data_IF_285061645535
#
_entry.id   IF_285061645535
#
_cell.length_a   1.000
_cell.length_b   1.000
_cell.length_c   1.000
_cell.angle_alpha   90.00
_cell.angle_beta   90.00
_cell.angle_gamma   90.00
#
_symmetry.space_group_name_H-M   'P 1'
#
loop_
_entity.id
_entity.type
_entity.pdbx_description
1 polymer ?
#
# COMPACT_ATOMS: atom_id res chain seq x y z
N UNK A 1 -3.16 2.08 -7.75
CA UNK A 1 -1.81 1.91 -8.11
C UNK A 1 -1.23 -0.10 -7.63
N UNK A 2 -0.34 -0.34 -7.87
CA UNK A 2 0.10 -1.68 -7.82
C UNK A 2 0.47 -1.98 -6.42
N UNK A 3 0.44 -3.58 -6.16
CA UNK A 3 0.67 -4.02 -5.25
C UNK A 3 2.49 -3.46 -4.28
N UNK A 4 1.82 -3.18 -3.57
CA UNK A 4 3.72 -2.45 -2.35
C UNK A 4 3.65 -1.12 -3.29
N UNK A 5 2.77 -0.88 -3.98
CA UNK A 5 3.22 0.70 -4.10
C UNK A 5 2.88 2.11 -2.47
N UNK A 6 2.49 1.23 -1.96
CA UNK A 6 1.87 2.34 -0.14
C UNK A 6 0.78 2.61 -0.34
N UNK A 7 0.06 2.19 -0.78
CA UNK A 7 -1.53 2.24 -0.81
C UNK A 7 -2.10 2.48 0.36
N UNK A 8 -1.71 1.16 0.95
CA UNK A 8 -2.24 1.05 2.60
C UNK A 8 -1.58 1.94 3.92
N UNK A 9 -0.59 2.27 3.76
CA UNK A 9 0.46 3.30 4.37
C UNK A 9 -0.41 4.74 3.92
N UNK A 10 -0.34 4.90 3.11
CA UNK A 10 -1.40 6.65 2.92
C UNK A 10 -2.26 6.10 3.61
N UNK A 11 -3.40 5.18 3.46
CA UNK A 11 -4.43 5.03 4.14
C UNK A 11 -4.90 5.09 5.77
N UNK A 12 -3.63 4.62 6.47
CA UNK A 12 -3.26 4.51 7.76
C UNK A 12 -2.81 6.23 7.58
N UNK A 13 -2.37 6.89 7.03
CA UNK A 13 -2.01 8.57 7.58
C UNK A 13 -3.16 9.71 7.37
N UNK A 14 -3.96 8.84 6.10
CA UNK A 14 -5.84 9.83 6.06
C UNK A 14 -6.18 9.53 6.99
N UNK A 15 -6.14 8.17 7.59
CA UNK A 15 -7.10 7.25 8.58
C UNK A 15 -6.69 8.90 10.39
N UNK A 16 -5.23 8.78 10.38
CA UNK A 16 -5.20 9.71 11.29
C UNK A 16 -5.40 11.57 11.09
N UNK A 17 -5.58 11.63 10.41
CA UNK A 17 -6.10 13.10 9.57
C UNK A 17 -7.70 13.38 9.89
N UNK A 18 -8.39 12.05 9.27
CA UNK A 18 -9.59 12.65 9.55
C UNK A 18 -10.52 11.62 10.13
N UNK A 19 -10.19 10.74 11.64
CA UNK A 19 -10.45 10.16 12.30
C UNK A 19 -11.28 8.37 11.69
N UNK A 20 -10.69 8.67 9.98
CA UNK A 20 -11.94 7.62 9.23
C UNK A 20 -11.33 6.40 9.79
N UNK A 21 -12.82 5.33 9.64
CA UNK A 21 -12.95 4.04 9.87
C UNK A 21 -12.76 3.13 8.83
N UNK A 22 -11.83 1.99 9.28
CA UNK A 22 -11.28 1.07 8.18
C UNK A 22 -12.33 -0.23 7.91
N UNK A 23 -12.93 -0.30 7.17
CA UNK A 23 -13.84 -1.75 6.66
C UNK A 23 -13.19 -2.32 6.14
N UNK A 24 -13.28 -3.62 6.89
CA UNK A 24 -12.80 -5.16 6.73
C UNK A 24 -13.68 -5.54 6.11
N UNK A 25 -14.74 -5.67 6.76
CA UNK A 25 -16.17 -6.36 5.82
C UNK A 25 -17.65 -5.89 5.57
N UNK A 26 -17.46 -5.24 4.85
CA UNK A 26 -18.88 -4.33 4.51
C UNK A 26 -20.38 -5.19 5.19
N UNK A 27 -20.87 -4.09 6.05
CA UNK A 27 -22.24 -4.64 6.15
C UNK A 27 -23.32 -3.46 6.55
N UNK A 28 -24.26 -3.65 7.39
CA UNK A 28 -25.58 -2.83 7.54
C UNK A 28 -25.15 -1.50 8.67
N UNK A 29 -24.19 -2.26 9.08
CA UNK A 29 -23.56 -1.49 10.22
C UNK A 29 -23.09 -0.49 10.04
N UNK A 30 -22.21 -0.35 8.53
CA UNK A 30 -21.59 0.52 8.41
C UNK A 30 -21.97 1.54 7.56
N UNK A 31 -23.35 1.47 6.81
CA UNK A 31 -24.01 2.17 6.54
C UNK A 31 -25.08 2.92 7.68
N UNK A 32 -25.36 2.51 8.64
CA UNK A 32 -25.41 3.07 9.78
C UNK A 32 -24.92 4.48 10.76
N UNK A 33 -23.66 3.84 10.30
CA UNK A 33 -22.81 5.13 11.01
C UNK A 33 -22.38 6.34 9.40
N UNK A 34 -22.53 5.77 8.65
CA UNK A 34 -22.71 6.44 7.26
C UNK A 34 -23.34 7.72 7.39
N UNK A 35 -24.75 7.33 7.65
CA UNK A 35 -26.00 8.17 8.02
C UNK A 35 -25.48 9.45 9.13
N UNK A 36 -24.86 8.62 9.88
CA UNK A 36 -24.20 9.78 11.25
C UNK A 36 -22.90 10.70 10.44
N UNK A 37 -22.71 10.69 9.04
CA UNK A 37 -21.33 11.64 8.94
C UNK A 37 -20.52 10.91 9.02
N UNK A 38 -20.02 9.79 9.26
CA UNK A 38 -18.42 9.07 9.56
C UNK A 38 -17.83 9.01 8.39
N UNK A 39 -16.78 9.10 8.74
CA UNK A 39 -15.63 8.70 7.37
C UNK A 39 -15.22 7.73 7.21
N UNK A 40 -14.96 6.67 6.17
CA UNK A 40 -14.40 5.12 5.93
C UNK A 40 -13.72 5.11 4.83
N UNK A 41 -12.68 4.40 5.53
CA UNK A 41 -11.82 3.57 4.33
C UNK A 41 -11.53 2.21 3.96
N UNK A 42 -11.69 2.03 2.56
CA UNK A 42 -12.26 0.30 1.92
C UNK A 42 -10.89 0.40 1.10
N UNK A 43 -9.61 -0.11 2.11
CA UNK A 43 -8.20 -0.42 1.21
C UNK A 43 -8.50 -2.02 0.66
N UNK A 44 -8.10 -2.25 -0.31
CA UNK A 44 -7.86 -3.01 -1.32
C UNK A 44 -9.19 -3.68 -2.03
N UNK A 45 -10.18 -2.55 -2.23
CA UNK A 45 -11.39 -2.48 -2.62
C UNK A 45 -11.29 -3.47 -3.77
N UNK A 46 -10.73 -3.59 -4.27
CA UNK A 46 -10.69 -4.56 -5.87
C UNK A 46 -10.51 -5.91 -5.76
N UNK A 47 -9.83 -6.48 -4.12
CA UNK A 47 -9.76 -7.65 -3.85
C UNK A 47 -10.95 -8.31 -2.79
N UNK A 48 -12.18 -7.83 -2.47
CA UNK A 48 -13.46 -8.02 -2.04
C UNK A 48 -13.96 -9.61 -3.04
N UNK A 49 -14.35 -10.25 -2.50
CA UNK A 49 -14.49 -11.29 -2.92
C UNK A 49 -15.97 -11.83 -3.32
N UNK A 50 -16.83 -10.71 -2.70
CA UNK A 50 -18.40 -10.47 -2.55
C UNK A 50 -18.34 -9.37 -1.96
N UNK A 51 -19.17 -8.31 -2.86
CA UNK A 51 -19.98 -7.18 -2.69
C UNK A 51 -21.29 -6.85 -3.09
N UNK A 52 -22.07 -6.43 -1.87
CA UNK A 52 -23.44 -6.40 -2.03
C UNK A 52 -23.52 -4.59 -2.61
N UNK A 53 -23.46 -4.90 -4.04
CA UNK A 53 -23.52 -3.57 -4.68
C UNK A 53 -24.80 -2.38 -4.43
N UNK A 54 -25.63 -2.90 -4.03
CA UNK A 54 -27.22 -2.14 -3.81
C UNK A 54 -26.89 -1.50 -2.81
N UNK A 55 -26.44 -2.31 -1.33
CA UNK A 55 -26.25 -1.81 -0.04
C UNK A 55 -24.85 -1.11 -0.52
N UNK A 56 -24.07 -1.15 -1.31
CA UNK A 56 -22.50 0.03 -1.29
C UNK A 56 -23.04 1.31 -1.78
N UNK A 57 -23.66 0.96 -2.49
CA UNK A 57 -24.31 1.86 -3.42
C UNK A 57 -25.22 3.16 -2.44
N UNK A 58 -25.82 2.54 -1.64
CA UNK A 58 -26.70 2.93 -0.49
C UNK A 58 -25.43 3.84 0.11
N UNK A 59 -24.71 2.84 0.40
CA UNK A 59 -23.87 3.45 1.74
C UNK A 59 -23.07 4.32 1.21
N UNK A 60 -22.57 4.29 -0.23
CA UNK A 60 -22.14 5.81 -0.56
C UNK A 60 -22.78 6.81 -1.13
N UNK A 61 -24.12 6.72 -1.04
CA UNK A 61 -24.91 8.15 -1.05
C UNK A 61 -25.09 8.78 -0.26
N UNK A 62 -25.32 7.91 0.82
CA UNK A 62 -25.36 8.20 2.37
C UNK A 62 -24.32 8.78 2.78
N UNK A 63 -22.82 8.88 3.28
CA UNK A 63 -21.40 9.64 3.12
C UNK A 63 -21.57 10.49 2.14
N UNK A 64 -22.12 10.91 0.91
CA UNK A 64 -22.34 12.15 0.47
C UNK A 64 -22.96 13.01 0.79
N UNK A 65 -24.16 12.54 1.38
CA UNK A 65 -25.11 13.45 1.49
C UNK A 65 -25.13 13.78 3.53
N UNK A 66 -24.22 13.31 3.96
CA UNK A 66 -23.93 13.26 5.15
C UNK A 66 -22.57 13.84 5.83
N UNK A 67 -21.82 14.86 4.66
CA UNK A 67 -20.64 15.48 4.94
C UNK A 67 -19.79 14.35 5.22
N UNK A 68 -19.87 13.05 5.09
CA UNK A 68 -18.80 12.11 5.50
C UNK A 68 -17.58 12.16 4.19
N UNK A 69 -16.59 11.30 4.46
CA UNK A 69 -15.53 11.08 3.57
C UNK A 69 -15.01 9.55 3.11
N UNK A 70 -15.13 8.64 1.87
CA UNK A 70 -14.82 8.02 1.68
C UNK A 70 -13.58 7.77 0.96
N UNK A 71 -12.21 6.82 1.89
CA UNK A 71 -11.38 6.75 0.77
C UNK A 71 -11.55 5.44 0.10
N UNK A 72 -11.38 4.95 -0.95
CA UNK A 72 -10.84 3.61 -1.41
C UNK A 72 -9.60 3.43 -2.02
N UNK A 73 -8.86 2.42 -1.89
CA UNK A 73 -7.60 1.89 -2.38
C UNK A 73 -8.05 0.82 -3.53
N UNK A 74 -7.41 1.22 -4.71
CA UNK A 74 -7.33 -0.11 -5.61
C UNK A 74 -6.19 -1.23 -6.02
N UNK A 75 -6.04 -2.34 -6.28
CA UNK A 75 -4.19 -2.27 -7.36
C UNK A 75 -5.14 -1.86 -8.73
N UNK A 76 -6.09 -1.67 -9.57
CA UNK A 76 -6.35 -1.50 -10.74
C UNK A 76 -7.55 0.00 -10.80
N UNK A 77 -6.95 0.38 -11.95
CA UNK A 77 -7.51 2.26 -11.88
C UNK A 77 -9.81 1.56 -11.92
N UNK A 78 -10.13 3.28 -11.13
CA UNK A 78 -11.64 3.04 -11.40
C UNK A 78 -12.36 2.28 -12.64
N UNK A 79 -11.94 2.49 -13.55
CA UNK A 79 -13.02 2.58 -14.98
C UNK A 79 -12.41 0.65 -15.31
N UNK A 80 -11.65 -0.05 -14.55
CA UNK A 80 -10.98 -1.38 -15.10
C UNK A 80 -11.81 -2.60 -13.72
N UNK A 81 -12.28 -1.68 -12.95
CA UNK A 81 -13.07 -2.44 -12.06
C UNK A 81 -14.76 -3.06 -12.28
N UNK A 82 -14.82 -3.73 -12.45
CA UNK A 82 -16.09 -4.29 -13.37
C UNK A 82 -17.30 -4.16 -12.08
N UNK A 83 -18.45 -3.67 -12.23
CA UNK A 83 -19.51 -3.27 -11.44
C UNK A 83 -21.05 -3.88 -12.27
N UNK A 84 -21.83 -4.59 -11.94
CA UNK A 84 -23.09 -5.41 -12.04
C UNK A 84 -24.22 -4.31 -12.13
N UNK A 85 -23.79 -2.99 -11.41
CA UNK A 85 -24.54 -2.06 -11.41
C UNK A 85 -24.34 -0.81 -11.75
N UNK A 86 -24.46 -0.21 -12.94
CA UNK A 86 -23.80 0.46 -13.65
C UNK A 86 -23.93 1.97 -12.79
N UNK A 87 -25.14 2.56 -11.91
CA UNK A 87 -24.86 3.38 -11.55
C UNK A 87 -24.21 3.79 -10.05
N UNK A 88 -23.36 2.47 -8.95
CA UNK A 88 -22.35 2.45 -8.78
C UNK A 88 -21.12 2.83 -9.90
N UNK A 89 -20.89 2.08 -10.64
CA UNK A 89 -19.88 2.61 -11.70
C UNK A 89 -19.78 3.79 -11.78
N UNK A 90 -20.61 4.76 -12.52
CA UNK A 90 -20.92 5.69 -12.68
C UNK A 90 -20.30 6.61 -11.68
N UNK A 91 -20.78 6.24 -10.14
CA UNK A 91 -20.37 6.90 -9.10
C UNK A 91 -18.41 6.82 -8.78
N UNK A 92 -18.04 5.37 -8.72
CA UNK A 92 -17.02 5.00 -8.54
C UNK A 92 -16.37 5.87 -9.78
N UNK A 93 -16.50 6.01 -10.80
CA UNK A 93 -15.72 6.59 -12.14
C UNK A 93 -15.39 7.81 -11.91
N UNK A 94 -17.19 8.87 -10.72
CA UNK A 94 -16.84 10.30 -10.60
C UNK A 94 -16.19 10.80 -9.58
N UNK A 95 -15.41 9.43 -9.07
CA UNK A 95 -14.75 10.50 -7.81
C UNK A 95 -13.02 10.57 -8.37
N UNK A 96 -13.08 11.50 -7.51
CA UNK A 96 -11.23 12.00 -7.13
C UNK A 96 -10.45 10.97 -7.28
N UNK A 97 -9.48 10.57 -8.44
CA UNK A 97 -8.48 9.75 -8.33
C UNK A 97 -7.01 9.76 -8.52
N UNK A 98 -6.25 9.38 -7.84
CA UNK A 98 -5.02 9.76 -7.99
C UNK A 98 -4.07 8.26 -8.18
N UNK A 99 -3.48 8.38 -9.04
CA UNK A 99 -2.49 6.96 -9.37
C UNK A 99 -1.06 7.21 -8.25
N UNK A 100 -0.84 6.20 -7.76
CA UNK A 100 0.22 5.86 -7.20
C UNK A 100 1.38 4.95 -8.23
N UNK A 101 2.57 5.31 -8.86
CA UNK A 101 3.11 4.23 -9.69
C UNK A 101 3.75 3.95 -9.15
N UNK A 102 5.18 2.31 -9.37
CA UNK A 102 5.98 2.09 -8.77
C UNK A 102 7.50 2.27 -8.97
N UNK A 103 7.76 2.89 -7.37
CA UNK A 103 9.11 3.91 -7.33
C UNK A 103 9.91 3.21 -8.72
N UNK A 104 10.48 4.25 -8.93
CA UNK A 104 11.69 4.58 -9.45
C UNK A 104 12.79 4.30 -8.95
N UNK A 105 14.10 4.20 -9.44
CA UNK A 105 15.89 3.52 -8.87
C UNK A 105 15.87 4.73 -8.31
N UNK A 106 15.81 5.84 -8.26
CA UNK A 106 16.50 6.79 -7.84
C UNK A 106 15.46 6.77 -6.03
N UNK A 107 14.67 6.65 -6.00
CA UNK A 107 13.29 6.75 -5.25
C UNK A 107 14.09 5.99 -4.16
N UNK A 108 13.98 4.36 -5.09
CA UNK A 108 14.18 2.64 -4.49
C UNK A 108 15.74 3.35 -3.63
N UNK A 109 16.71 3.82 -4.07
CA UNK A 109 17.62 3.72 -3.87
C UNK A 109 17.49 4.16 -2.37
N UNK A 110 17.31 5.96 -2.18
CA UNK A 110 17.32 6.77 -1.68
C UNK A 110 15.95 5.78 -0.66
N UNK A 111 15.38 5.33 -0.24
CA UNK A 111 14.67 4.28 0.50
C UNK A 111 15.64 3.34 1.13
N UNK A 112 16.23 2.97 0.37
CA UNK A 112 17.40 1.61 0.56
C UNK A 112 18.52 2.01 1.69
N UNK A 113 19.07 3.26 1.26
CA UNK A 113 20.07 4.05 2.07
C UNK A 113 19.08 4.68 3.57
N UNK A 114 18.06 4.91 3.30
CA UNK A 114 17.47 5.27 4.59
C UNK A 114 17.80 3.76 5.52
N UNK A 115 16.96 3.19 5.14
CA UNK A 115 16.63 2.30 6.26
C UNK A 115 17.86 0.99 6.04
N UNK A 116 19.08 1.07 5.49
CA UNK A 116 19.98 0.60 6.35
C UNK A 116 20.66 1.67 7.20
N UNK A 117 20.90 3.04 6.74
CA UNK A 117 21.35 3.81 7.98
C UNK A 117 20.72 3.96 9.47
N UNK A 118 19.11 3.34 9.17
CA UNK A 118 18.75 3.03 10.79
C UNK A 118 18.81 2.28 11.48
N UNK A 119 19.53 1.15 10.46
CA UNK A 119 20.66 -0.02 11.08
C UNK A 119 21.60 -0.09 11.06
N UNK A 120 22.04 0.72 11.34
CA UNK A 120 23.77 1.31 11.62
C UNK A 120 24.69 0.69 10.14
N UNK A 121 24.00 0.34 9.02
CA UNK A 121 24.67 -0.65 7.93
C UNK A 121 25.36 0.59 6.69
N UNK A 122 26.21 0.77 6.52
CA UNK A 122 26.89 1.30 5.40
C UNK A 122 27.75 0.74 4.36
N UNK A 123 26.49 1.09 2.95
CA UNK A 123 27.35 -0.04 1.96
C UNK A 123 27.76 1.52 0.68
N UNK A 124 28.49 1.20 -0.06
CA UNK A 124 29.38 1.66 -1.06
C UNK A 124 27.68 1.44 -2.19
N UNK A 125 28.06 2.95 -2.94
CA UNK A 125 27.16 3.18 -3.75
C UNK A 125 26.59 1.70 -4.82
N UNK A 126 28.04 1.47 -5.40
CA UNK A 126 28.05 0.42 -6.34
C UNK A 126 27.34 -1.08 -5.89
N UNK A 127 27.34 -1.46 -4.25
CA UNK A 127 26.64 -2.12 -3.59
C UNK A 127 24.92 -2.11 -3.77
N UNK A 128 24.83 -1.09 -3.05
CA UNK A 128 23.42 -0.14 -3.71
C UNK A 128 22.90 -0.35 -4.65
N UNK A 129 23.43 -0.19 -5.73
CA UNK A 129 23.28 -0.02 -7.16
C UNK A 129 23.06 -1.50 -7.58
N UNK A 130 23.86 -2.63 -6.86
CA UNK A 130 23.81 -3.80 -7.17
C UNK A 130 21.93 -4.55 -6.79
N UNK A 131 21.78 -4.12 -5.49
CA UNK A 131 21.01 -4.52 -5.13
C UNK A 131 19.28 -3.97 -6.09
N UNK A 132 19.67 -2.76 -5.96
CA UNK A 132 18.27 -1.70 -6.50
C UNK A 132 17.84 -2.26 -8.00
N UNK A 133 18.88 -3.18 -8.71
CA UNK A 133 18.83 -3.65 -10.43
C UNK A 133 18.21 -5.21 -9.83
N UNK A 134 17.97 -5.60 -8.66
CA UNK A 134 17.49 -6.70 -8.30
C UNK A 134 16.42 -7.07 -7.32
N UNK A 135 16.18 -6.61 -6.68
CA UNK A 135 15.20 -6.45 -6.13
C UNK A 135 13.89 -6.17 -6.39
N UNK A 136 13.13 -6.31 -5.96
CA UNK A 136 11.22 -6.21 -6.24
C UNK A 136 11.16 -4.73 -6.04
N UNK A 137 10.54 -3.67 -7.09
CA UNK A 137 10.61 -2.29 -6.74
C UNK A 137 9.01 -2.07 -6.07
N UNK A 138 9.21 -2.38 -4.79
CA UNK A 138 8.53 -1.78 -3.62
C UNK A 138 8.90 -1.70 -2.37
N UNK A 139 8.50 -0.92 -1.39
CA UNK A 139 9.03 -0.44 -0.16
C UNK A 139 9.28 -1.66 0.78
N UNK A 140 7.96 -3.11 0.57
CA UNK A 140 8.43 -4.04 1.37
C UNK A 140 9.62 -4.79 1.28
N UNK A 141 9.95 -4.54 -0.49
CA UNK A 141 10.73 -5.57 -0.02
C UNK A 141 12.05 -4.83 0.23
N UNK A 142 12.59 -3.51 0.00
CA UNK A 142 13.41 -3.34 0.47
C UNK A 142 13.57 -2.90 1.98
N UNK A 143 12.63 -3.01 2.58
CA UNK A 143 12.53 -2.77 4.12
C UNK A 143 13.09 -4.46 4.70
N UNK A 144 12.05 -5.40 4.14
CA UNK A 144 12.81 -7.14 4.43
C UNK A 144 14.16 -7.01 3.89
N UNK A 145 14.77 -6.88 3.09
CA UNK A 145 16.62 -6.77 2.63
C UNK A 145 17.18 -6.32 3.80
N UNK A 146 17.17 -5.14 4.12
CA UNK A 146 17.27 -4.28 5.27
C UNK A 146 17.38 -5.09 6.19
N UNK A 147 16.65 -5.53 6.81
CA UNK A 147 16.30 -6.49 8.05
C UNK A 147 17.25 -7.60 8.24
N UNK A 148 17.17 -8.51 6.90
CA UNK A 148 17.30 -10.02 6.79
C UNK A 148 18.99 -9.49 6.49
N UNK A 149 19.43 -8.52 5.83
CA UNK A 149 20.85 -8.30 6.16
C UNK A 149 21.22 -7.58 7.64
N UNK A 150 20.93 -7.09 8.23
CA UNK A 150 21.30 -6.32 9.70
C UNK A 150 21.19 -7.92 10.28
N UNK A 151 20.17 -8.81 10.55
CA UNK A 151 20.22 -9.73 11.27
C UNK A 151 21.47 -10.89 10.98
N UNK A 152 22.27 -10.93 9.33
CA UNK A 152 23.03 -11.84 9.25
C UNK A 152 23.85 -11.10 9.47
N UNK A 153 24.35 -9.69 9.38
CA UNK A 153 25.60 -8.87 10.08
C UNK A 153 25.87 -9.30 11.55
N UNK A 154 24.66 -8.86 12.23
CA UNK A 154 24.83 -9.62 13.42
C UNK A 154 25.23 -10.68 14.20
N UNK A 155 24.62 -12.04 13.20
CA UNK A 155 25.40 -13.23 13.12
C UNK A 155 26.33 -13.77 13.08
N UNK A 156 27.31 -12.86 11.53
CA UNK A 156 28.73 -13.36 11.55
C UNK A 156 29.68 -12.31 11.96
N UNK A 157 29.23 -11.16 12.43
CA UNK A 157 30.21 -9.95 13.07
C UNK A 157 31.21 -9.50 12.49
N UNK A 158 31.08 -9.87 10.58
CA UNK A 158 31.97 -9.83 9.65
C UNK A 158 31.41 -8.04 8.82
N UNK A 159 32.17 -7.33 8.24
CA UNK A 159 32.14 -6.63 7.43
C UNK A 159 31.30 -6.99 6.49
N UNK A 160 29.69 -6.82 5.54
CA UNK A 160 29.24 -7.12 4.65
C UNK A 160 29.89 -7.17 3.75
N UNK A 161 29.78 -8.61 2.79
CA UNK A 161 30.39 -8.82 1.41
C UNK A 161 29.10 -9.00 0.77
N UNK A 162 29.45 -8.78 -0.34
CA UNK A 162 28.72 -9.22 -1.88
C UNK A 162 28.36 -10.71 -1.99
N UNK A 163 28.74 -11.61 -1.63
CA UNK A 163 28.08 -12.60 -0.93
C UNK A 163 27.25 -12.78 -0.22
N UNK A 164 27.22 -12.28 0.78
CA UNK A 164 25.76 -12.16 2.03
C UNK A 164 24.81 -10.99 1.53
N UNK A 165 24.74 -10.17 0.63
CA UNK A 165 24.34 -9.74 -0.39
C UNK A 165 23.31 -10.62 -1.23
N UNK A 166 24.08 -11.37 -2.18
CA UNK A 166 23.38 -11.91 -2.95
C UNK A 166 22.77 -13.25 -2.08
N UNK A 167 23.08 -13.69 -0.99
CA UNK A 167 22.32 -14.51 0.18
C UNK A 167 21.22 -14.22 0.25
N UNK A 168 21.32 -13.01 0.65
CA UNK A 168 20.06 -12.27 0.95
C UNK A 168 18.71 -11.99 0.22
N UNK A 169 19.44 -11.49 -1.27
CA UNK A 169 18.26 -11.50 -2.21
C UNK A 169 17.67 -12.63 -2.59
N UNK A 170 18.48 -13.54 -2.43
CA UNK A 170 18.10 -15.08 -3.20
C UNK A 170 16.86 -15.09 -2.10
N UNK A 171 17.29 -15.15 -0.44
CA UNK A 171 16.06 -15.56 0.95
C UNK A 171 15.12 -14.88 0.75
N UNK A 172 14.76 -13.18 0.34
CA UNK A 172 13.96 -12.29 -0.17
C UNK A 172 13.11 -12.83 -1.80
N UNK A 173 13.48 -13.44 -2.69
CA UNK A 173 12.88 -13.59 -3.59
C UNK A 173 12.17 -15.07 -3.90
N UNK A 174 12.38 -15.83 -3.02
CA UNK A 174 11.75 -17.07 -2.37
C UNK A 174 10.38 -17.07 -2.05
#
# INVERSE_FOLDING_TARGET
>A
GPSGSGKTHLAHIYKEITDSKFIKKFSNIDLNEAKLGKSFIFDDFDKVEYLNENLFFHFFNEIFVNSGSLLITTSKPPNEINFSLSDLESRINSCISAKIELPDDDFLFSILIKELSEKKIFLNDKLCLYIIKRIKRNYKSISLFAETLDIMSLEKKTKITLKQIKEVLNIIEA
#
